data_IF_750609752663
#
_entry.id   IF_750609752663
#
_cell.length_a   1.000
_cell.length_b   1.000
_cell.length_c   1.000
_cell.angle_alpha   90.00
_cell.angle_beta   90.00
_cell.angle_gamma   90.00
#
_symmetry.space_group_name_H-M   'P 1'
#
loop_
_entity.id
_entity.type
_entity.pdbx_description
1 polymer ?
#
# COMPACT_ATOMS: atom_id res chain seq x y z
N UNK A 1 -11.88 -24.07 -50.07
CA UNK A 1 -12.17 -24.37 -49.17
C UNK A 1 -12.65 -22.90 -48.08
N UNK A 2 -13.58 -22.33 -47.82
CA UNK A 2 -14.20 -21.26 -47.26
C UNK A 2 -13.56 -20.84 -45.82
N UNK A 3 -13.18 -19.94 -45.28
CA UNK A 3 -12.87 -19.68 -44.26
C UNK A 3 -13.74 -19.86 -42.71
N UNK A 4 -15.04 -19.63 -43.14
CA UNK A 4 -16.11 -20.12 -42.57
C UNK A 4 -16.23 -21.68 -42.02
N UNK A 5 -15.73 -22.48 -43.21
CA UNK A 5 -15.95 -23.37 -42.71
C UNK A 5 -14.96 -24.43 -42.16
N UNK A 6 -14.07 -23.93 -42.14
CA UNK A 6 -12.57 -23.91 -40.88
C UNK A 6 -13.06 -23.52 -39.56
N UNK A 7 -13.51 -22.72 -39.82
CA UNK A 7 -14.30 -22.45 -38.49
C UNK A 7 -14.71 -23.20 -37.44
N UNK A 8 -15.82 -23.32 -38.46
CA UNK A 8 -16.96 -24.04 -38.08
C UNK A 8 -16.45 -25.41 -37.17
N UNK A 9 -15.03 -26.28 -38.62
CA UNK A 9 -14.82 -27.58 -38.14
C UNK A 9 -14.25 -27.54 -36.51
N UNK A 10 -12.99 -26.13 -36.73
CA UNK A 10 -12.83 -25.79 -35.47
C UNK A 10 -13.73 -25.92 -34.17
N UNK A 11 -14.44 -25.02 -34.18
CA UNK A 11 -15.50 -24.93 -33.47
C UNK A 11 -16.11 -26.39 -32.83
N UNK A 12 -16.59 -27.34 -33.57
CA UNK A 12 -16.67 -28.90 -33.09
C UNK A 12 -15.69 -29.38 -32.76
N UNK A 13 -14.49 -29.07 -33.00
CA UNK A 13 -13.38 -30.04 -32.51
C UNK A 13 -12.80 -29.44 -31.21
N UNK A 14 -12.96 -28.26 -30.53
CA UNK A 14 -12.93 -27.49 -29.60
C UNK A 14 -13.62 -27.33 -28.39
N UNK A 15 -14.79 -28.18 -28.76
CA UNK A 15 -15.74 -28.56 -27.77
C UNK A 15 -16.38 -27.01 -26.76
N UNK A 16 -17.66 -26.28 -27.55
CA UNK A 16 -18.50 -25.23 -27.24
C UNK A 16 -17.76 -24.50 -26.03
N UNK A 17 -16.77 -23.41 -26.75
CA UNK A 17 -16.49 -22.55 -25.50
C UNK A 17 -17.10 -20.96 -26.45
N UNK A 18 -18.46 -21.03 -25.98
CA UNK A 18 -18.90 -19.58 -26.28
C UNK A 18 -18.38 -18.59 -25.88
N UNK A 19 -17.57 -18.04 -26.05
CA UNK A 19 -16.96 -16.48 -24.93
C UNK A 19 -17.71 -15.38 -26.02
N UNK A 20 -19.02 -15.37 -24.84
CA UNK A 20 -19.73 -14.15 -25.19
C UNK A 20 -19.17 -12.89 -24.54
N UNK A 21 -18.21 -11.98 -25.59
CA UNK A 21 -17.76 -10.65 -25.17
C UNK A 21 -18.72 -9.36 -25.32
N UNK A 22 -19.01 -9.49 -23.59
CA UNK A 22 -19.65 -8.36 -23.05
C UNK A 22 -19.47 -8.39 -21.21
N UNK A 23 -17.74 -7.59 -21.31
CA UNK A 23 -17.53 -7.22 -20.08
C UNK A 23 -18.49 -6.25 -19.11
N UNK A 24 -19.13 -6.65 -18.44
CA UNK A 24 -19.72 -6.32 -17.55
C UNK A 24 -18.55 -7.23 -15.82
N UNK A 25 -18.05 -6.44 -15.11
CA UNK A 25 -17.38 -7.44 -14.28
C UNK A 25 -18.50 -7.58 -13.13
N UNK A 26 -19.04 -9.08 -13.23
CA UNK A 26 -19.96 -9.77 -12.02
C UNK A 26 -18.74 -9.72 -11.25
N UNK A 27 -19.23 -9.20 -10.03
CA UNK A 27 -18.66 -9.69 -8.95
C UNK A 27 -19.55 -10.52 -8.62
N UNK A 28 -19.30 -12.08 -9.01
CA UNK A 28 -19.76 -13.49 -8.26
C UNK A 28 -19.56 -13.52 -6.60
N UNK A 29 -20.18 -12.74 -6.12
CA UNK A 29 -20.23 -12.99 -4.98
C UNK A 29 -21.19 -14.41 -4.74
N UNK A 30 -20.99 -15.82 -4.19
CA UNK A 30 -21.19 -16.79 -3.86
C UNK A 30 -22.29 -17.09 -3.47
N UNK A 31 -22.84 -15.88 -3.09
CA UNK A 31 -23.93 -15.89 -1.64
C UNK A 31 -25.14 -15.50 -2.34
N UNK A 32 -26.18 -16.54 -2.24
CA UNK A 32 -27.54 -15.82 -2.72
C UNK A 32 -28.43 -14.69 -2.00
N UNK A 33 -29.08 -13.64 -2.89
CA UNK A 33 -29.36 -12.76 -2.61
C UNK A 33 -30.08 -12.66 -1.25
N UNK A 34 -31.21 -13.86 -0.78
CA UNK A 34 -31.53 -14.04 0.63
C UNK A 34 -30.89 -14.00 1.42
N UNK A 35 -29.01 -14.02 1.49
CA UNK A 35 -28.71 -14.71 2.69
C UNK A 35 -27.18 -13.38 2.74
N UNK A 36 -28.05 -12.25 1.89
CA UNK A 36 -27.41 -10.70 1.87
C UNK A 36 -28.03 -9.88 2.73
N UNK A 37 -27.16 -9.43 3.88
CA UNK A 37 -27.09 -8.58 4.70
C UNK A 37 -27.17 -6.88 4.30
N UNK A 38 -28.70 -6.52 3.67
CA UNK A 38 -28.57 -4.80 2.58
C UNK A 38 -28.87 -4.02 3.34
N UNK A 39 -28.66 -2.96 3.46
CA UNK A 39 -28.61 -1.80 4.06
C UNK A 39 -28.32 -1.09 2.91
N UNK A 40 -30.30 -0.06 3.23
CA UNK A 40 -30.51 0.64 2.54
C UNK A 40 -30.17 2.23 2.86
N UNK A 41 -29.48 2.80 1.91
CA UNK A 41 -29.06 4.15 2.37
C UNK A 41 -29.51 5.05 0.96
N UNK A 42 -29.83 5.83 1.52
CA UNK A 42 -30.37 7.17 0.57
C UNK A 42 -29.57 8.43 0.43
N UNK A 43 -29.00 8.92 -0.58
CA UNK A 43 -28.12 9.85 -0.64
C UNK A 43 -28.79 10.57 -2.32
N UNK A 44 -28.68 11.90 -1.74
CA UNK A 44 -28.95 13.12 -3.02
C UNK A 44 -30.68 12.18 -3.78
N UNK A 45 -31.74 11.97 -2.78
CA UNK A 45 -32.96 11.53 -3.19
C UNK A 45 -33.06 10.16 -4.43
N UNK A 46 -31.62 9.74 -4.59
CA UNK A 46 -31.85 7.93 -4.92
C UNK A 46 -31.68 7.25 -3.61
N UNK A 47 -32.12 6.35 -3.63
CA UNK A 47 -32.19 5.09 -2.66
C UNK A 47 -30.83 3.90 -3.62
N UNK A 48 -30.14 3.88 -2.60
CA UNK A 48 -29.39 2.61 -2.51
C UNK A 48 -29.21 1.46 -1.94
N UNK A 49 -29.08 0.52 -2.97
CA UNK A 49 -29.37 -0.55 -1.57
C UNK A 49 -27.62 -1.14 -1.77
N UNK A 50 -26.98 -1.54 -0.84
CA UNK A 50 -25.24 -1.49 -0.27
C UNK A 50 -25.38 -2.86 0.50
N UNK A 51 -24.82 -4.09 -0.13
CA UNK A 51 -24.55 -5.39 0.53
C UNK A 51 -23.44 -5.17 1.82
N UNK A 52 -23.65 -5.31 3.09
CA UNK A 52 -22.74 -4.71 3.83
C UNK A 52 -21.58 -5.48 4.28
N UNK A 53 -22.15 -6.97 3.49
CA UNK A 53 -20.74 -7.78 3.85
C UNK A 53 -19.96 -7.84 2.32
N UNK A 54 -20.13 -7.00 1.40
CA UNK A 54 -19.53 -6.45 0.55
C UNK A 54 -18.06 -5.41 0.50
N UNK A 55 -18.46 -4.95 1.80
CA UNK A 55 -17.43 -3.93 2.68
C UNK A 55 -16.59 -4.17 3.21
N UNK A 56 -16.36 -5.70 3.23
CA UNK A 56 -15.48 -6.47 4.05
C UNK A 56 -13.75 -6.90 3.23
N UNK A 57 -13.62 -6.17 2.06
CA UNK A 57 -12.44 -6.54 1.69
C UNK A 57 -10.75 -5.29 2.01
N UNK A 58 -10.97 -5.10 3.24
CA UNK A 58 -10.20 -4.94 3.86
C UNK A 58 -9.40 -5.71 4.30
N UNK A 59 -8.10 -5.71 4.18
CA UNK A 59 -7.39 -6.73 4.66
C UNK A 59 -6.42 -6.30 5.93
N UNK A 60 -7.41 -6.83 7.21
CA UNK A 60 -6.73 -6.61 8.13
C UNK A 60 -5.60 -7.16 8.55
N UNK A 61 -5.10 -6.18 8.94
CA UNK A 61 -3.60 -6.42 9.47
C UNK A 61 -3.68 -7.25 10.82
N UNK A 62 -2.10 -8.02 11.17
CA UNK A 62 -2.68 -8.70 12.60
C UNK A 62 -2.81 -8.51 13.59
N UNK A 63 -2.42 -7.09 13.99
CA UNK A 63 -2.90 -6.34 14.92
C UNK A 63 -3.88 -5.28 15.00
N UNK A 64 -5.08 -5.88 14.19
CA UNK A 64 -6.47 -4.91 14.45
C UNK A 64 -7.01 -6.43 14.50
N UNK A 65 -6.79 -7.70 13.75
CA UNK A 65 -7.55 -8.65 13.98
C UNK A 65 -7.20 -9.24 15.89
N UNK A 66 -6.01 -9.42 16.31
CA UNK A 66 -5.51 -9.30 17.90
C UNK A 66 -6.36 -7.91 18.27
N UNK A 67 -6.67 -6.82 18.21
CA UNK A 67 -7.23 -5.96 18.88
C UNK A 67 -8.81 -5.94 18.95
N UNK A 68 -9.19 -6.53 17.93
CA UNK A 68 -10.67 -6.96 17.86
C UNK A 68 -11.00 -8.26 18.65
N UNK A 69 -10.54 -9.03 18.99
CA UNK A 69 -10.62 -10.32 19.76
C UNK A 69 -10.13 -10.40 20.93
N UNK A 70 -9.24 -8.61 21.51
CA UNK A 70 -9.24 -8.62 22.89
C UNK A 70 -10.04 -8.16 23.73
N UNK A 71 -10.34 -8.97 25.16
CA UNK A 71 -11.23 -8.90 25.94
C UNK A 71 -11.23 -7.62 26.56
N UNK A 72 -12.95 -7.23 27.00
CA UNK A 72 -12.68 -5.77 27.49
C UNK A 72 -11.34 -5.79 28.58
N UNK A 73 -11.48 -6.42 29.35
CA UNK A 73 -10.64 -6.49 30.63
C UNK A 73 -8.97 -6.37 30.00
N UNK A 74 -8.92 -6.95 28.70
CA UNK A 74 -7.53 -7.15 28.60
C UNK A 74 -7.07 -5.66 27.95
N UNK A 75 -8.06 -4.69 26.87
CA UNK A 75 -7.73 -3.80 26.91
C UNK A 75 -7.71 -2.71 27.88
N UNK A 76 -8.42 -2.96 29.16
CA UNK A 76 -8.12 -1.68 30.15
C UNK A 76 -6.73 -2.05 30.62
N UNK A 77 -6.14 -3.31 31.22
CA UNK A 77 -4.87 -3.55 31.88
C UNK A 77 -3.72 -3.05 30.51
N UNK A 78 -4.21 -3.14 29.18
CA UNK A 78 -3.15 -2.67 28.29
C UNK A 78 -2.88 -1.28 28.60
N UNK A 79 -4.27 -1.09 28.67
CA UNK A 79 -4.24 0.83 28.74
C UNK A 79 -3.77 0.95 29.88
N UNK A 80 -3.57 0.72 30.54
CA UNK A 80 -3.25 1.15 32.45
C UNK A 80 -1.47 1.22 32.32
N UNK A 81 -1.36 0.23 31.63
CA UNK A 81 0.12 -0.46 31.53
C UNK A 81 0.97 0.34 30.42
N UNK A 82 0.26 1.47 29.68
CA UNK A 82 0.93 2.35 28.44
C UNK A 82 0.60 3.46 29.45
N UNK A 83 -0.38 3.79 30.33
CA UNK A 83 -0.49 5.18 31.44
C UNK A 83 0.74 5.14 32.29
N UNK A 84 1.18 3.81 32.52
CA UNK A 84 1.94 3.79 33.72
C UNK A 84 3.54 3.76 33.10
N UNK A 85 3.51 3.75 32.08
CA UNK A 85 4.67 3.89 31.80
C UNK A 85 5.14 5.14 30.64
N UNK A 86 4.12 5.99 30.38
CA UNK A 86 4.01 6.98 29.97
C UNK A 86 4.43 8.27 31.07
N UNK A 87 3.60 7.69 32.13
CA UNK A 87 4.04 8.64 33.45
C UNK A 87 5.28 8.05 34.02
N UNK A 88 5.72 7.06 34.02
CA UNK A 88 7.05 6.81 34.06
C UNK A 88 8.28 7.39 33.79
N UNK A 89 8.28 7.75 32.66
CA UNK A 89 9.20 8.41 31.39
C UNK A 89 8.98 9.46 31.12
N UNK A 90 9.50 10.77 32.00
CA UNK A 90 9.27 12.04 31.62
C UNK A 90 10.07 12.18 30.02
N UNK A 91 9.51 13.24 29.52
CA UNK A 91 9.88 13.63 28.42
C UNK A 91 11.36 14.41 28.36
N UNK A 92 12.12 14.35 27.42
CA UNK A 92 13.25 15.04 27.18
C UNK A 92 13.53 16.23 26.99
N UNK A 93 13.64 17.39 27.24
CA UNK A 93 13.52 18.97 26.70
C UNK A 93 13.40 18.82 25.29
N UNK A 94 14.35 17.68 24.54
CA UNK A 94 14.33 17.93 22.94
C UNK A 94 12.67 17.43 22.48
N UNK A 95 12.48 16.26 23.45
CA UNK A 95 11.55 15.73 22.59
C UNK A 95 10.09 16.67 22.73
N UNK A 96 10.34 17.54 23.62
CA UNK A 96 9.08 18.43 24.10
C UNK A 96 9.06 19.60 23.19
N UNK A 97 10.35 20.50 22.75
CA UNK A 97 10.43 21.26 21.77
C UNK A 97 9.97 20.97 20.37
N UNK A 98 10.12 19.23 20.15
CA UNK A 98 9.52 18.78 19.20
C UNK A 98 8.12 18.83 18.61
N UNK A 99 7.66 18.08 19.55
CA UNK A 99 6.18 18.32 20.18
C UNK A 99 5.36 19.12 19.62
N UNK A 100 6.21 20.13 20.66
CA UNK A 100 5.57 21.97 20.45
C UNK A 100 5.89 22.43 19.26
N UNK A 101 6.56 21.82 18.36
CA UNK A 101 7.26 22.36 17.18
C UNK A 101 6.07 21.68 16.07
N UNK A 102 6.12 20.60 16.11
CA UNK A 102 4.75 20.01 15.16
C UNK A 102 3.38 20.51 15.58
N UNK A 103 3.20 20.58 16.56
CA UNK A 103 1.88 21.04 16.97
C UNK A 103 1.27 22.36 16.48
N UNK A 104 2.35 23.39 16.31
CA UNK A 104 2.57 24.66 15.38
C UNK A 104 2.84 24.30 14.06
N UNK A 105 3.21 23.40 13.27
CA UNK A 105 2.93 22.92 12.25
C UNK A 105 2.11 22.07 11.45
N UNK A 106 1.28 21.41 12.20
CA UNK A 106 0.85 20.41 11.55
C UNK A 106 1.14 19.05 11.62
N UNK A 107 2.61 19.35 11.10
CA UNK A 107 2.93 17.81 10.48
C UNK A 107 4.33 17.87 11.18
N UNK A 108 5.41 16.92 11.02
CA UNK A 108 6.53 16.31 11.09
C UNK A 108 7.34 17.55 10.69
N UNK A 109 8.34 18.04 11.82
CA UNK A 109 9.65 18.68 11.16
C UNK A 109 10.59 17.85 11.19
N UNK A 110 10.80 17.91 9.58
CA UNK A 110 11.91 17.11 9.23
C UNK A 110 13.57 17.84 9.51
N UNK A 111 14.17 16.96 9.97
CA UNK A 111 15.44 18.03 10.04
C UNK A 111 15.86 19.16 9.16
N UNK A 112 16.59 19.65 9.12
CA UNK A 112 17.15 20.83 8.22
C UNK A 112 18.41 19.61 7.11
N UNK A 113 18.33 19.67 5.72
CA UNK A 113 18.84 19.15 5.35
C UNK A 113 20.29 19.40 4.84
N UNK A 114 20.86 18.44 5.19
CA UNK A 114 22.36 18.84 5.77
C UNK A 114 23.06 18.70 3.87
N UNK A 115 23.34 20.18 3.74
CA UNK A 115 24.54 20.96 2.78
C UNK A 115 25.28 19.64 2.49
N UNK A 116 25.31 19.14 1.07
CA UNK A 116 26.09 18.10 0.39
C UNK A 116 27.06 19.20 0.23
N UNK A 117 27.69 18.96 0.79
CA UNK A 117 29.33 19.74 0.85
C UNK A 117 29.77 18.94 -0.29
N UNK A 118 30.12 20.24 -1.45
CA UNK A 118 30.71 19.22 -2.90
C UNK A 118 32.73 19.13 -2.16
N UNK A 119 31.89 17.28 -1.91
CA UNK A 119 34.03 17.35 -2.20
C UNK A 119 35.05 17.33 -3.09
N UNK A 120 35.56 18.24 -2.77
CA UNK A 120 37.03 18.02 -3.81
C UNK A 120 37.14 16.65 -4.95
N UNK A 121 37.10 16.99 -6.47
CA UNK A 121 37.14 15.54 -6.81
C UNK A 121 38.00 14.62 -6.15
N UNK A 122 37.69 13.02 -6.51
CA UNK A 122 38.58 12.23 -5.75
C UNK A 122 39.63 11.97 -6.52
N UNK A 123 39.66 12.20 -7.42
CA UNK A 123 40.90 11.95 -8.41
C UNK A 123 41.75 13.27 -8.54
N UNK A 124 43.17 13.14 -8.57
CA UNK A 124 43.89 14.32 -9.11
C UNK A 124 44.56 13.82 -10.74
N UNK A 125 45.28 15.36 -10.76
CA UNK A 125 45.74 15.35 -12.34
C UNK A 125 47.17 14.26 -12.26
N UNK A 126 47.55 13.28 -11.35
CA UNK A 126 48.19 12.28 -11.32
C UNK A 126 47.52 11.35 -11.76
N UNK A 127 46.20 11.02 -11.28
CA UNK A 127 45.37 9.82 -11.26
C UNK A 127 45.30 9.84 -12.68
N UNK A 128 45.29 10.74 -13.38
CA UNK A 128 44.55 11.10 -14.83
C UNK A 128 45.73 10.46 -15.23
N UNK A 129 47.26 11.24 -15.72
CA UNK A 129 47.88 10.57 -16.39
C UNK A 129 48.28 8.94 -16.45
N UNK A 130 48.06 8.61 -15.43
CA UNK A 130 48.13 7.25 -15.06
C UNK A 130 47.09 6.58 -15.65
N UNK A 131 45.89 6.86 -15.78
CA UNK A 131 44.62 6.07 -16.93
C UNK A 131 45.25 6.27 -18.30
N UNK A 132 45.62 7.91 -18.65
CA UNK A 132 46.21 8.10 -19.89
C UNK A 132 47.22 7.13 -20.44
N UNK A 133 48.21 6.52 -19.60
CA UNK A 133 49.31 5.90 -20.01
C UNK A 133 49.06 4.46 -20.09
N UNK A 134 48.01 3.60 -19.19
CA UNK A 134 47.67 2.59 -19.31
C UNK A 134 46.57 2.39 -20.80
N UNK A 135 45.81 3.70 -21.34
CA UNK A 135 44.84 3.59 -22.25
C UNK A 135 45.63 3.89 -23.86
N UNK A 136 46.73 4.54 -23.23
CA UNK A 136 47.22 5.03 -25.06
C UNK A 136 48.72 4.28 -25.19
N UNK A 137 49.24 3.79 -24.42
CA UNK A 137 50.47 3.03 -24.64
C UNK A 137 50.59 1.49 -25.53
N UNK A 138 49.43 1.30 -25.73
CA UNK A 138 49.10 0.44 -27.06
C UNK A 138 48.94 0.99 -28.36
N UNK A 139 49.60 1.58 -28.84
CA UNK A 139 49.31 2.08 -30.04
C UNK A 139 50.88 2.79 -30.26
N UNK A 140 51.66 1.77 -30.60
CA UNK A 140 52.60 1.76 -32.07
C UNK A 140 53.49 0.17 -31.62
#
# INVERSE_FOLDING_TARGET
>A
MSMSLLKKSLEIVEGSSSKDNSRKKKNSSSIPESHKIIRVIKKKGKVYKQNQLQGSGKKLTIREVQKQLETSKERTERTVDKLLKLHSSPLDDEDVSEISQRAKAGHYVLPPRQEVVESESAFTEEDFRKFEEEYFDETI
#
